data_IF_183702576569
#
_entry.id   IF_183702576569
#
_cell.length_a   1.000
_cell.length_b   1.000
_cell.length_c   1.000
_cell.angle_alpha   90.00
_cell.angle_beta   90.00
_cell.angle_gamma   90.00
#
_symmetry.space_group_name_H-M   'P 1'
#
loop_
_entity.id
_entity.type
_entity.pdbx_description
1 polymer ?
#
# COMPACT_ATOMS: atom_id res chain seq x y z
N UNK A 1 -17.16 1.01 -40.45
CA UNK A 1 -16.46 0.75 -38.87
C UNK A 1 -17.20 0.41 -37.60
N UNK A 2 -18.70 0.29 -37.93
CA UNK A 2 -19.71 -0.34 -36.93
C UNK A 2 -19.56 -1.81 -36.62
N UNK A 3 -19.50 -2.82 -37.19
CA UNK A 3 -19.97 -4.20 -36.76
C UNK A 3 -18.53 -4.87 -35.94
N UNK A 4 -17.29 -3.70 -35.81
CA UNK A 4 -15.89 -4.70 -35.12
C UNK A 4 -15.85 -3.95 -33.87
N UNK A 5 -17.14 -3.33 -33.47
CA UNK A 5 -17.22 -2.52 -31.99
C UNK A 5 -18.52 -3.77 -31.48
N UNK A 6 -19.37 -3.91 -32.33
CA UNK A 6 -20.43 -4.55 -32.19
C UNK A 6 -19.72 -5.62 -31.51
N UNK A 7 -19.17 -6.69 -32.24
CA UNK A 7 -19.05 -8.01 -32.24
C UNK A 7 -17.80 -8.01 -30.63
N UNK A 8 -16.97 -6.89 -30.76
CA UNK A 8 -16.00 -6.82 -29.56
C UNK A 8 -17.13 -6.59 -27.90
N UNK A 9 -18.02 -5.44 -28.31
CA UNK A 9 -19.02 -5.64 -27.15
C UNK A 9 -19.60 -6.42 -26.75
N UNK A 10 -20.10 -7.83 -27.88
CA UNK A 10 -20.79 -9.17 -27.68
C UNK A 10 -19.78 -9.74 -27.06
N UNK A 11 -18.38 -9.68 -27.64
CA UNK A 11 -17.53 -11.00 -26.73
C UNK A 11 -17.31 -10.45 -24.91
N UNK A 12 -17.51 -8.62 -24.86
CA UNK A 12 -17.16 -8.59 -23.25
C UNK A 12 -18.29 -8.97 -22.37
N UNK A 13 -19.55 -8.58 -23.52
CA UNK A 13 -21.12 -9.19 -23.05
C UNK A 13 -21.37 -10.40 -22.68
N UNK A 14 -20.33 -11.26 -23.27
CA UNK A 14 -20.36 -12.60 -23.05
C UNK A 14 -19.76 -12.98 -22.24
N UNK A 15 -18.50 -12.30 -21.98
CA UNK A 15 -17.53 -12.91 -20.85
C UNK A 15 -17.70 -12.17 -19.70
N UNK A 16 -18.57 -11.14 -20.15
CA UNK A 16 -19.62 -11.08 -18.36
C UNK A 16 -20.48 -11.80 -17.98
N UNK A 17 -21.39 -11.98 -18.96
CA UNK A 17 -22.23 -13.44 -18.47
C UNK A 17 -21.71 -14.58 -17.55
N UNK A 18 -20.76 -14.87 -18.53
CA UNK A 18 -20.15 -16.26 -18.12
C UNK A 18 -19.15 -15.93 -16.78
N UNK A 19 -18.65 -15.08 -16.24
CA UNK A 19 -18.52 -14.33 -15.16
C UNK A 19 -19.40 -14.71 -14.11
N UNK A 20 -20.49 -14.01 -14.01
CA UNK A 20 -21.43 -13.64 -13.83
C UNK A 20 -22.63 -14.91 -13.02
N UNK A 21 -22.50 -15.85 -14.07
CA UNK A 21 -23.03 -17.26 -13.84
C UNK A 21 -21.83 -18.12 -13.23
N UNK A 22 -20.85 -18.06 -13.49
CA UNK A 22 -19.67 -18.89 -12.75
C UNK A 22 -19.68 -18.29 -11.33
N UNK A 23 -19.37 -16.93 -10.81
CA UNK A 23 -20.24 -16.30 -9.64
C UNK A 23 -20.97 -16.66 -9.04
N UNK A 24 -22.24 -16.97 -9.44
CA UNK A 24 -23.54 -17.66 -8.83
C UNK A 24 -23.50 -19.42 -8.61
N UNK A 25 -22.60 -20.02 -9.07
CA UNK A 25 -22.45 -21.41 -9.12
C UNK A 25 -21.85 -21.72 -7.93
N UNK A 26 -20.85 -20.85 -7.68
CA UNK A 26 -19.87 -21.16 -6.48
C UNK A 26 -20.24 -21.14 -4.83
N UNK A 27 -21.62 -21.06 -4.69
CA UNK A 27 -22.08 -20.92 -3.51
C UNK A 27 -21.76 -22.65 -2.67
N UNK A 28 -20.42 -22.30 -2.18
CA UNK A 28 -20.13 -23.05 -1.10
C UNK A 28 -20.96 -22.84 0.17
N UNK A 29 -21.62 -23.57 0.73
CA UNK A 29 -22.44 -23.11 2.11
C UNK A 29 -21.39 -22.78 3.13
N UNK A 30 -21.40 -22.06 3.39
CA UNK A 30 -20.52 -21.26 4.44
C UNK A 30 -21.82 -20.07 5.46
N UNK A 31 -22.63 -21.32 6.02
CA UNK A 31 -23.49 -20.95 7.27
C UNK A 31 -22.54 -20.76 8.40
N UNK A 32 -21.69 -18.90 8.62
CA UNK A 32 -21.44 -19.06 9.71
C UNK A 32 -21.82 -17.55 10.03
N UNK A 33 -22.67 -17.26 11.22
CA UNK A 33 -23.69 -15.99 11.44
C UNK A 33 -22.84 -15.37 10.94
N UNK A 34 -23.41 -13.73 11.03
CA UNK A 34 -23.20 -12.20 10.60
C UNK A 34 -22.49 -12.07 11.69
N UNK A 35 -20.93 -11.74 12.11
CA UNK A 35 -20.84 -10.97 13.09
C UNK A 35 -19.95 -9.47 12.01
N UNK A 36 -21.03 -8.59 12.75
CA UNK A 36 -20.92 -6.91 12.41
C UNK A 36 -20.00 -6.23 11.69
N UNK A 37 -18.66 -6.74 11.29
CA UNK A 37 -17.71 -6.04 11.00
C UNK A 37 -17.07 -6.40 9.66
N UNK A 38 -17.30 -7.80 9.11
CA UNK A 38 -16.82 -7.89 7.64
C UNK A 38 -17.45 -7.31 6.52
N UNK A 39 -16.77 -5.91 6.65
CA UNK A 39 -17.22 -4.98 5.48
C UNK A 39 -15.65 -5.12 4.44
N UNK A 40 -16.55 -6.01 3.25
CA UNK A 40 -15.59 -5.96 2.39
C UNK A 40 -15.55 -7.69 2.11
N UNK A 41 -16.20 -8.69 1.32
CA UNK A 41 -15.62 -9.75 1.27
C UNK A 41 -14.49 -10.25 -0.01
N UNK A 42 -14.66 -8.76 -0.81
CA UNK A 42 -13.46 -8.99 -1.71
C UNK A 42 -11.79 -8.19 -1.30
N UNK A 43 -11.61 -8.14 0.20
CA UNK A 43 -10.80 -8.02 1.12
C UNK A 43 -10.11 -8.89 1.26
N UNK A 44 -11.14 -9.57 1.61
CA UNK A 44 -10.05 -11.25 2.25
C UNK A 44 -9.75 -12.06 1.10
N UNK A 45 -10.09 -11.89 -0.31
CA UNK A 45 -9.20 -12.18 -1.12
C UNK A 45 -8.10 -11.54 -1.70
N UNK A 46 -7.73 -10.74 -0.97
CA UNK A 46 -6.50 -10.41 -1.10
C UNK A 46 -5.73 -10.00 0.38
N UNK A 47 -5.94 -10.18 1.07
CA UNK A 47 -6.10 -10.65 2.68
C UNK A 47 -4.46 -11.40 2.68
N UNK A 48 -4.22 -12.29 1.61
CA UNK A 48 -3.27 -12.71 1.94
C UNK A 48 -1.72 -11.72 1.37
N UNK A 49 -0.87 -12.14 1.69
CA UNK A 49 0.57 -11.60 1.31
C UNK A 49 0.62 -11.66 -0.58
N UNK A 50 0.29 -11.30 -0.94
CA UNK A 50 -0.03 -10.85 -2.18
C UNK A 50 1.42 -10.43 -2.90
N UNK A 51 2.57 -11.24 -3.15
CA UNK A 51 3.69 -10.64 -3.43
C UNK A 51 3.98 -9.94 -4.90
N UNK A 52 5.00 -8.77 -5.35
CA UNK A 52 4.91 -8.60 -6.72
C UNK A 52 5.40 -9.39 -7.45
N UNK A 53 4.85 -9.63 -8.68
CA UNK A 53 4.94 -11.34 -9.62
C UNK A 53 3.67 -12.13 -9.68
N UNK A 54 2.76 -12.12 -8.92
CA UNK A 54 1.74 -12.96 -8.86
C UNK A 54 0.60 -11.99 -9.71
N UNK A 55 -0.17 -12.44 -10.24
CA UNK A 55 -0.96 -11.68 -11.39
C UNK A 55 -2.14 -11.07 -10.66
N UNK A 56 -2.56 -11.60 -9.46
CA UNK A 56 -3.07 -11.19 -8.27
C UNK A 56 -2.50 -9.63 -7.85
N UNK A 57 -1.53 -9.33 -7.56
CA UNK A 57 -0.99 -8.29 -7.19
C UNK A 57 -1.29 -6.96 -8.02
N UNK A 58 -1.57 -7.47 -9.65
CA UNK A 58 -2.30 -6.42 -10.20
C UNK A 58 -3.50 -5.62 -9.76
N UNK A 59 -4.51 -6.79 -9.82
CA UNK A 59 -5.57 -6.71 -9.20
C UNK A 59 -5.70 -5.66 -7.43
N UNK A 60 -4.71 -6.06 -6.50
CA UNK A 60 -4.61 -5.64 -5.49
C UNK A 60 -4.09 -4.00 -5.74
N UNK A 61 -3.19 -3.57 -6.29
CA UNK A 61 -2.78 -2.39 -6.88
C UNK A 61 -4.26 -1.88 -7.84
N UNK A 62 -4.95 -2.28 -8.26
CA UNK A 62 -6.06 -1.54 -8.78
C UNK A 62 -7.06 -0.90 -7.93
N UNK A 63 -7.44 -2.05 -7.13
CA UNK A 63 -8.04 -1.79 -5.74
C UNK A 63 -7.46 -0.79 -4.73
N UNK A 64 -6.28 -0.58 -4.68
CA UNK A 64 -5.29 0.27 -3.70
C UNK A 64 -5.92 2.02 -3.91
N UNK A 65 -5.30 1.24 -5.79
CA UNK A 65 -5.73 2.92 -6.48
C UNK A 65 -7.26 3.45 -6.52
N UNK A 66 -8.08 2.60 -6.30
CA UNK A 66 -9.71 2.74 -6.40
C UNK A 66 -9.85 3.24 -4.60
N UNK A 67 -9.56 2.74 -3.71
CA UNK A 67 -9.74 3.16 -2.51
C UNK A 67 -8.94 4.17 -2.48
N UNK A 68 -7.82 5.06 -2.83
CA UNK A 68 -7.30 6.08 -2.68
C UNK A 68 -8.20 7.54 -3.13
N UNK A 69 -8.94 6.83 -4.62
CA UNK A 69 -9.44 7.76 -5.55
C UNK A 69 -10.67 8.08 -4.67
N UNK A 70 -11.56 7.05 -4.21
CA UNK A 70 -12.95 7.08 -3.06
C UNK A 70 -12.61 8.33 -1.80
N UNK A 71 -11.12 8.06 -1.04
CA UNK A 71 -11.23 8.37 0.19
C UNK A 71 -11.59 10.38 0.17
N UNK A 72 -12.70 10.39 0.89
CA UNK A 72 -13.02 11.79 0.56
C UNK A 72 -12.26 13.15 1.26
N UNK A 73 -11.54 12.62 2.52
CA UNK A 73 -10.80 13.23 3.40
C UNK A 73 -9.69 13.19 3.24
N UNK A 74 -8.72 13.80 4.11
CA UNK A 74 -7.35 14.44 4.02
C UNK A 74 -6.97 13.00 5.10
N UNK A 75 -7.69 12.86 6.14
CA UNK A 75 -7.74 12.34 7.16
C UNK A 75 -7.55 10.85 6.82
N UNK A 76 -8.53 10.53 6.23
CA UNK A 76 -8.72 9.06 5.59
C UNK A 76 -7.89 8.81 4.71
N UNK A 77 -7.55 9.68 3.86
CA UNK A 77 -6.23 9.63 2.64
C UNK A 77 -4.91 9.26 3.79
N UNK A 78 -4.38 10.36 4.76
CA UNK A 78 -3.32 10.03 5.77
C UNK A 78 -3.17 8.62 6.09
N UNK A 79 -4.37 8.53 6.86
CA UNK A 79 -4.48 6.70 7.31
C UNK A 79 -4.22 5.55 6.29
N UNK A 80 -4.97 5.73 5.06
CA UNK A 80 -4.94 4.97 3.89
C UNK A 80 -3.34 4.81 3.42
N UNK A 81 -2.50 5.83 3.36
CA UNK A 81 -1.25 5.92 3.00
C UNK A 81 -0.23 4.96 4.14
N UNK A 82 -0.79 5.61 5.86
CA UNK A 82 0.34 4.78 6.46
C UNK A 82 0.05 2.96 6.21
N UNK A 83 -1.55 2.59 6.24
CA UNK A 83 -1.88 1.11 5.60
C UNK A 83 -0.92 0.53 4.58
N UNK A 84 -1.33 1.61 4.22
CA UNK A 84 -0.11 0.89 2.53
C UNK A 84 1.28 1.11 2.26
N UNK A 85 1.94 2.04 3.33
CA UNK A 85 3.40 1.87 3.75
C UNK A 85 3.67 0.66 4.96
N UNK A 86 2.90 0.39 5.74
CA UNK A 86 2.67 -0.98 6.31
C UNK A 86 2.99 -1.96 5.32
N UNK A 87 1.92 -2.21 4.82
CA UNK A 87 1.45 -3.32 4.01
C UNK A 87 2.95 -3.64 2.67
N UNK A 88 3.64 -2.20 2.24
CA UNK A 88 4.64 -2.59 1.77
C UNK A 88 6.22 -2.98 2.46
N UNK A 89 6.41 -2.17 3.90
CA UNK A 89 7.29 -2.79 4.62
C UNK A 89 7.43 -4.57 4.98
N UNK A 90 6.05 -4.87 5.60
CA UNK A 90 5.78 -6.65 5.45
C UNK A 90 6.13 -6.99 4.58
N UNK A 91 5.68 -6.44 3.29
CA UNK A 91 5.68 -7.80 1.65
C UNK A 91 7.44 -7.36 1.65
N UNK A 92 8.26 -6.58 1.64
CA UNK A 92 9.52 -6.11 1.62
C UNK A 92 10.18 -7.09 2.72
N UNK A 93 10.01 -7.16 3.85
CA UNK A 93 10.64 -8.27 4.63
C UNK A 93 10.44 -9.69 4.16
N UNK A 94 9.55 -10.27 3.68
CA UNK A 94 9.01 -11.06 2.96
C UNK A 94 10.20 -11.44 1.79
N UNK A 95 10.19 -10.36 0.75
CA UNK A 95 11.02 -10.45 -0.21
C UNK A 95 12.52 -10.51 -0.07
N UNK A 96 13.02 -10.03 1.22
CA UNK A 96 14.22 -9.98 2.24
C UNK A 96 14.51 -11.69 2.31
N UNK A 97 13.69 -12.02 2.65
CA UNK A 97 13.22 -13.64 3.12
C UNK A 97 13.58 -14.78 2.35
N UNK A 98 13.39 -14.08 0.98
CA UNK A 98 13.46 -15.19 -0.27
C UNK A 98 14.82 -14.23 -1.00
N UNK A 99 15.30 -13.46 -0.42
CA UNK A 99 16.71 -13.26 -0.99
C UNK A 99 16.55 -12.33 -2.73
N UNK A 100 15.43 -11.97 -2.63
CA UNK A 100 14.73 -11.24 -3.55
C UNK A 100 14.94 -9.43 -3.79
N UNK A 101 16.74 -9.08 -2.96
CA UNK A 101 16.95 -7.61 -2.87
C UNK A 101 16.80 -6.58 -3.68
N UNK A 102 16.74 -6.69 -4.63
CA UNK A 102 16.09 -5.63 -5.92
C UNK A 102 15.06 -5.47 -5.73
N UNK A 103 13.59 -6.28 -5.48
CA UNK A 103 12.38 -6.38 -5.40
C UNK A 103 12.25 -5.62 -4.03
N UNK A 104 12.96 -6.44 -3.08
CA UNK A 104 12.61 -5.51 -1.28
C UNK A 104 12.76 -3.95 -1.87
N UNK A 105 13.82 -3.62 -2.05
CA UNK A 105 14.67 -2.25 -1.92
C UNK A 105 13.68 -1.48 -2.77
N UNK A 106 13.03 -1.68 -3.97
CA UNK A 106 12.00 -0.66 -4.44
C UNK A 106 10.82 -1.10 -3.82
N UNK A 107 10.34 -1.94 -3.26
CA UNK A 107 8.87 -2.59 -2.71
C UNK A 107 9.18 -1.26 -1.26
N UNK A 108 10.83 -1.52 -0.47
CA UNK A 108 10.48 -0.32 0.36
C UNK A 108 10.78 1.25 0.00
N UNK A 109 11.15 1.46 -1.24
CA UNK A 109 11.03 2.24 -1.54
C UNK A 109 9.44 3.21 -2.04
N UNK A 110 8.84 2.26 -2.15
CA UNK A 110 7.32 2.61 -2.83
C UNK A 110 6.75 2.83 -1.10
N UNK A 111 6.78 2.23 -0.65
CA UNK A 111 6.22 2.52 1.13
C UNK A 111 6.70 3.57 1.88
N UNK A 112 8.18 4.26 1.50
CA UNK A 112 8.83 5.00 2.05
C UNK A 112 7.84 6.62 1.28
N UNK A 113 7.48 6.46 0.06
CA UNK A 113 6.64 7.15 -0.74
C UNK A 113 5.18 7.49 -0.04
N UNK A 114 4.76 6.53 0.82
CA UNK A 114 3.75 6.98 0.85
C UNK A 114 3.83 7.37 2.22
N UNK A 115 4.55 6.83 3.57
CA UNK A 115 4.74 7.86 4.28
C UNK A 115 4.88 9.28 3.94
N UNK A 116 5.68 9.74 3.42
CA UNK A 116 5.88 11.10 2.60
C UNK A 116 4.81 11.69 2.28
N UNK A 117 3.80 10.93 1.22
CA UNK A 117 2.63 11.29 1.38
C UNK A 117 1.68 11.66 1.93
N UNK A 118 1.82 10.61 3.58
CA UNK A 118 1.15 11.27 4.77
C UNK A 118 1.50 12.04 5.51
N UNK A 119 3.50 12.43 5.42
CA UNK A 119 3.59 13.63 6.15
C UNK A 119 3.28 14.82 5.13
N UNK A 120 3.24 14.72 4.40
CA UNK A 120 2.57 16.00 3.20
C UNK A 120 1.25 16.48 3.63
N UNK A 121 0.32 15.42 3.90
CA UNK A 121 -1.03 15.79 4.68
C UNK A 121 -0.75 16.59 5.59
N UNK A 122 -0.22 16.25 6.87
CA UNK A 122 -0.33 16.70 7.85
C UNK A 122 0.80 18.01 8.29
N UNK A 123 1.53 18.36 7.06
CA UNK A 123 2.81 19.54 6.77
C UNK A 123 1.40 20.61 6.42
N UNK A 124 0.70 20.12 5.54
CA UNK A 124 -0.82 20.73 4.72
C UNK A 124 -1.49 21.33 5.98
N UNK A 125 -2.17 21.09 6.73
CA UNK A 125 -3.47 20.77 8.13
C UNK A 125 -3.24 22.54 8.90
N UNK A 126 -1.66 23.04 8.88
CA UNK A 126 -1.15 24.60 9.30
C UNK A 126 -1.25 24.14 10.97
N UNK A 127 -0.29 24.78 11.90
CA UNK A 127 -0.44 24.96 12.86
C UNK A 127 -1.53 25.09 13.78
N UNK A 128 -2.72 25.49 13.42
CA UNK A 128 -4.01 26.08 14.15
C UNK A 128 -5.33 25.13 14.22
N UNK A 129 -4.44 24.06 13.39
CA UNK A 129 -5.60 22.93 13.28
C UNK A 129 -5.53 21.67 14.22
N UNK A 130 -5.67 21.21 15.01
CA UNK A 130 -5.35 19.83 15.64
C UNK A 130 -5.36 18.89 14.57
N UNK A 131 -4.21 18.38 15.34
CA UNK A 131 -3.65 17.55 14.70
C UNK A 131 -3.68 16.07 15.57
N UNK A 132 -3.76 15.02 14.47
CA UNK A 132 -3.71 13.77 15.47
C UNK A 132 -2.81 12.83 15.74
N UNK A 133 -2.11 13.32 16.99
CA UNK A 133 -1.12 12.48 17.37
C UNK A 133 -0.90 11.26 16.99
N UNK A 134 -1.61 10.34 17.38
CA UNK A 134 -2.17 8.85 16.86
C UNK A 134 -0.84 8.11 15.22
N UNK A 135 -1.58 9.46 14.69
CA UNK A 135 -1.40 8.86 13.23
C UNK A 135 0.29 9.78 13.27
N UNK A 136 0.86 10.72 14.02
CA UNK A 136 2.08 10.86 13.85
C UNK A 136 3.04 10.30 14.73
N UNK A 137 2.62 9.29 15.70
CA UNK A 137 3.13 8.42 16.41
C UNK A 137 3.64 7.14 15.21
N UNK A 138 2.29 7.00 14.54
CA UNK A 138 2.15 5.92 13.56
C UNK A 138 3.24 6.11 12.91
N UNK A 139 3.57 7.31 12.18
CA UNK A 139 4.27 7.88 11.06
C UNK A 139 6.29 7.51 11.57
N UNK A 140 6.54 7.95 13.04
CA UNK A 140 7.39 7.74 13.64
C UNK A 140 7.65 6.28 13.91
N UNK A 141 6.50 5.44 14.35
CA UNK A 141 7.11 3.95 14.72
C UNK A 141 7.20 3.43 13.22
N UNK A 142 6.66 3.80 11.81
CA UNK A 142 6.90 3.30 10.45
C UNK A 142 8.05 3.44 10.29
N UNK A 143 8.67 4.91 10.32
CA UNK A 143 9.87 4.90 9.70
C UNK A 143 10.98 4.57 10.16
N UNK A 144 11.22 4.54 11.84
CA UNK A 144 11.97 4.03 12.31
C UNK A 144 12.33 2.17 12.25
N UNK A 145 10.76 1.80 11.72
CA UNK A 145 11.49 0.45 11.14
C UNK A 145 11.62 0.28 9.91
N UNK A 146 11.46 1.16 8.85
CA UNK A 146 12.37 1.36 8.05
C UNK A 146 13.58 1.72 7.96
N UNK A 147 14.23 2.67 8.70
CA UNK A 147 15.79 3.02 8.75
C UNK A 147 16.31 1.64 9.62
N UNK A 148 15.93 1.10 10.54
CA UNK A 148 16.67 -0.07 11.26
C UNK A 148 16.81 -1.25 9.73
N UNK A 149 15.48 -1.20 9.46
CA UNK A 149 15.55 -2.63 7.66
C UNK A 149 16.97 -2.16 7.01
N UNK A 150 16.76 -1.05 6.64
CA UNK A 150 17.84 -0.15 5.31
C UNK A 150 19.11 -0.39 5.85
N UNK A 151 19.96 0.31 6.88
CA UNK A 151 20.84 -0.16 7.59
C UNK A 151 20.95 -1.15 7.36
N UNK A 152 20.23 -2.46 7.88
CA UNK A 152 20.45 -3.73 7.92
C UNK A 152 20.85 -4.70 6.69
N UNK A 153 20.26 -4.12 5.88
CA UNK A 153 20.24 -4.48 4.14
C UNK A 153 21.37 -3.54 3.44
N UNK A 154 21.92 -3.23 3.61
CA UNK A 154 22.72 -2.01 2.86
C UNK A 154 23.72 -2.72 2.62
N UNK A 155 24.50 -3.14 3.58
CA UNK A 155 25.50 -4.19 3.48
C UNK A 155 25.15 -5.11 2.30
N UNK A 156 24.43 -5.56 1.86
CA UNK A 156 24.23 -7.02 1.20
C UNK A 156 23.93 -6.05 -0.50
N UNK A 157 24.27 -4.80 -0.36
CA UNK A 157 24.25 -4.37 -2.21
C UNK A 157 25.35 -3.55 -2.81
N UNK A 158 25.65 -3.64 -3.74
CA UNK A 158 26.71 -3.28 -4.21
C UNK A 158 26.76 -2.01 -5.47
N UNK A 159 27.91 -1.05 -5.68
CA UNK A 159 27.66 -0.43 -6.17
C UNK A 159 26.86 0.00 -6.79
N UNK A 160 25.95 0.50 -7.21
CA UNK A 160 24.74 1.50 -7.93
C UNK A 160 23.20 1.53 -6.89
N UNK A 161 23.43 -0.14 -6.59
CA UNK A 161 22.15 -0.22 -5.89
C UNK A 161 22.28 -0.02 -4.21
N UNK A 162 23.74 -0.09 -3.92
CA UNK A 162 23.89 0.56 -2.79
C UNK A 162 23.93 2.05 -3.16
N UNK A 163 24.48 2.74 -3.36
CA UNK A 163 23.64 4.24 -3.67
C UNK A 163 22.40 4.96 -3.61
N UNK A 164 21.38 3.54 -4.57
CA UNK A 164 20.19 3.74 -4.26
C UNK A 164 19.22 3.75 -2.80
N UNK A 165 20.26 3.06 -1.66
CA UNK A 165 19.66 2.88 -0.31
C UNK A 165 20.39 3.99 0.21
N UNK A 166 21.58 4.51 -0.23
CA UNK A 166 21.80 5.83 0.23
C UNK A 166 20.93 6.84 0.28
N UNK A 167 20.33 6.84 -0.99
CA UNK A 167 19.26 8.03 -1.27
C UNK A 167 17.94 7.95 -0.43
N UNK A 168 17.41 6.60 -0.21
CA UNK A 168 16.46 5.90 0.03
C UNK A 168 16.44 6.18 2.15
N UNK A 169 17.58 6.16 2.22
CA UNK A 169 17.78 6.94 3.69
C UNK A 169 17.94 8.34 4.08
N UNK A 170 18.59 8.68 3.27
CA UNK A 170 18.21 10.10 3.67
C UNK A 170 17.23 10.74 3.03
N UNK A 171 16.52 10.49 2.29
CA UNK A 171 14.77 10.56 2.31
C UNK A 171 14.12 10.27 3.66
N UNK A 172 14.33 8.74 3.94
CA UNK A 172 13.82 8.56 5.11
C UNK A 172 14.23 9.57 6.33
N UNK A 173 15.46 9.50 6.85
CA UNK A 173 15.63 11.01 7.46
C UNK A 173 15.03 11.85 7.64
N UNK A 174 14.93 12.79 6.07
CA UNK A 174 13.93 14.14 5.89
C UNK A 174 12.48 13.82 6.46
N UNK A 175 12.21 12.50 6.13
CA UNK A 175 10.87 12.55 6.70
C UNK A 175 10.76 12.30 8.20
N UNK A 176 11.51 11.69 8.56
CA UNK A 176 11.63 11.45 10.04
C UNK A 176 11.55 13.00 10.81
N UNK A 177 12.79 14.14 10.12
CA UNK A 177 12.96 14.83 10.75
C UNK A 177 11.82 16.07 10.50
N UNK A 178 10.81 16.02 9.51
CA UNK A 178 9.65 16.20 9.48
C UNK A 178 8.38 16.20 10.16
N UNK A 179 8.21 14.65 10.74
CA UNK A 179 7.71 14.03 11.98
C UNK A 179 8.16 14.30 13.43
N UNK A 180 9.35 14.57 13.59
CA UNK A 180 10.07 14.76 14.51
C UNK A 180 9.61 16.33 14.92
N UNK A 181 9.41 17.17 14.17
CA UNK A 181 8.69 18.45 13.65
C UNK A 181 7.30 18.76 14.01
N UNK A 182 6.71 17.82 14.43
CA UNK A 182 5.41 18.00 14.11
C UNK A 182 5.28 17.52 16.22
N UNK A 183 5.75 16.33 16.84
CA UNK A 183 6.26 16.39 17.62
C UNK A 183 6.48 17.30 18.87
N UNK A 184 7.32 17.74 18.17
CA UNK A 184 7.86 18.71 19.38
C UNK A 184 6.82 19.87 19.26
N UNK A 185 6.07 19.90 18.77
CA UNK A 185 4.95 21.52 18.90
C UNK A 185 3.57 20.96 19.59
N UNK A 186 3.81 19.73 20.00
CA UNK A 186 2.80 19.33 21.27
C UNK A 186 3.10 19.98 22.64
#
# INVERSE_FOLDING_TARGET
MTKHALISASFLLFGFVILFFSLRSSSVDLLQEPTAHDQQPLAKLFSGDVLPGNPLYALRMVSDRARLMTARSSQQKKRTYLEYSKARFHTAQTLLERNELMLASSTLAKGLIYVGKAVGIEEGIGNDAPHNTDDIHAMDSILRGYHVTLLRIKPLYRDADRVFLDQLLSYEESLQNSVQSFISRE
#
